data_IF_727506244435
#
_entry.id   IF_727506244435
#
_cell.length_a   1.000
_cell.length_b   1.000
_cell.length_c   1.000
_cell.angle_alpha   90.00
_cell.angle_beta   90.00
_cell.angle_gamma   90.00
#
_symmetry.space_group_name_H-M   'P 1'
#
loop_
_entity.id
_entity.type
_entity.pdbx_description
1 polymer ?
#
# COMPACT_ATOMS: atom_id res chain seq x y z
N UNK A 1 -40.68 77.85 1.28
CA UNK A 1 -39.68 76.72 1.72
C UNK A 1 -40.05 75.61 1.64
N UNK A 2 -39.08 75.11 0.54
CA UNK A 2 -39.28 74.32 0.24
C UNK A 2 -38.08 73.11 0.79
N UNK A 3 -38.05 71.90 1.18
CA UNK A 3 -36.69 70.84 1.84
C UNK A 3 -36.98 69.97 1.08
N UNK A 4 -35.95 70.21 0.13
CA UNK A 4 -35.14 68.90 -0.86
C UNK A 4 -34.28 67.91 0.31
N UNK A 5 -34.91 66.89 -0.03
CA UNK A 5 -34.20 65.49 0.91
C UNK A 5 -33.64 64.56 -0.39
N UNK A 6 -32.10 64.51 -0.19
CA UNK A 6 -31.33 64.27 -1.13
C UNK A 6 -31.02 62.82 -0.43
N UNK A 7 -31.18 61.46 -1.14
CA UNK A 7 -31.02 60.16 -0.94
C UNK A 7 -30.13 59.54 -1.10
N UNK A 8 -28.73 59.72 -0.66
CA UNK A 8 -27.41 58.83 -1.41
C UNK A 8 -27.85 57.33 -1.00
N UNK A 9 -27.64 56.72 -2.42
CA UNK A 9 -27.69 55.46 -2.78
C UNK A 9 -26.45 55.09 -2.27
N UNK A 10 -25.99 53.65 -1.33
CA UNK A 10 -25.04 53.68 -1.03
C UNK A 10 -24.37 52.32 -2.18
N UNK A 11 -24.08 52.10 -2.68
CA UNK A 11 -23.44 50.76 -3.89
C UNK A 11 -22.75 50.36 -3.02
N UNK A 12 -22.49 49.17 -1.96
CA UNK A 12 -21.84 47.81 -1.89
C UNK A 12 -21.55 46.96 -3.36
N UNK A 13 -19.94 47.63 -3.45
CA UNK A 13 -19.65 46.46 -4.51
C UNK A 13 -19.52 45.38 -3.33
N UNK A 14 -19.62 43.89 -3.95
CA UNK A 14 -19.37 42.52 -3.17
C UNK A 14 -18.09 42.43 -4.37
N UNK A 15 -16.97 42.98 -3.74
CA UNK A 15 -16.17 41.68 -4.40
C UNK A 15 -16.15 40.37 -3.99
N UNK A 16 -16.14 39.73 -5.17
CA UNK A 16 -16.53 38.10 -5.08
C UNK A 16 -14.75 37.71 -5.35
N UNK A 17 -14.35 37.35 -4.20
CA UNK A 17 -13.04 36.77 -4.32
C UNK A 17 -13.38 35.21 -4.41
N UNK A 18 -12.90 34.59 -5.75
CA UNK A 18 -12.55 33.07 -5.89
C UNK A 18 -11.36 32.81 -5.23
N UNK A 19 -12.02 31.72 -3.55
CA UNK A 19 -10.96 31.00 -2.92
C UNK A 19 -10.54 30.11 -4.09
N UNK A 20 -9.07 30.00 -4.68
CA UNK A 20 -8.40 29.47 -5.32
C UNK A 20 -8.21 28.26 -4.33
N UNK A 21 -8.87 26.85 -4.51
CA UNK A 21 -8.34 25.95 -3.31
C UNK A 21 -6.78 25.89 -3.74
N UNK A 22 -6.00 26.19 -2.71
CA UNK A 22 -4.66 25.91 -2.34
C UNK A 22 -4.54 24.61 -2.53
N UNK A 23 -3.94 24.18 -3.43
CA UNK A 23 -3.42 22.62 -3.79
C UNK A 23 -2.47 22.52 -2.62
N UNK A 24 -2.76 20.99 -1.77
CA UNK A 24 -1.84 20.85 -0.91
C UNK A 24 -0.63 20.41 -1.46
N UNK A 25 0.39 21.26 -0.58
CA UNK A 25 1.85 20.60 -1.28
C UNK A 25 2.25 19.30 -1.11
N UNK A 26 2.83 18.58 -2.00
CA UNK A 26 2.80 17.56 -2.21
C UNK A 26 3.70 16.34 -1.37
N UNK A 27 3.10 15.57 -0.61
CA UNK A 27 3.68 14.66 0.45
C UNK A 27 5.25 14.17 -0.41
N UNK A 28 5.86 14.50 0.99
CA UNK A 28 7.32 14.07 0.43
C UNK A 28 7.57 12.58 1.57
N UNK A 29 7.20 11.99 2.58
CA UNK A 29 7.28 10.44 3.21
C UNK A 29 6.70 9.63 2.80
N UNK A 30 7.64 8.64 2.86
CA UNK A 30 6.87 7.07 1.86
C UNK A 30 7.45 6.23 2.95
N UNK A 31 6.54 5.38 3.43
CA UNK A 31 6.83 4.58 4.10
C UNK A 31 6.43 2.94 3.32
N UNK A 32 7.54 2.34 3.08
CA UNK A 32 7.14 0.62 2.39
C UNK A 32 7.22 -0.13 3.46
N UNK A 33 6.44 -0.89 2.99
CA UNK A 33 6.35 -2.55 3.93
C UNK A 33 6.06 -3.62 3.33
N UNK A 34 6.86 -4.80 3.83
CA UNK A 34 7.39 -5.76 2.97
C UNK A 34 6.17 -7.04 3.13
N UNK A 35 5.80 -8.07 2.72
CA UNK A 35 5.03 -9.00 2.76
C UNK A 35 5.46 -10.07 3.21
N UNK A 36 5.06 -10.96 3.61
CA UNK A 36 5.35 -12.36 3.82
C UNK A 36 6.75 -13.17 3.71
N UNK A 37 7.52 -13.91 3.89
CA UNK A 37 8.45 -15.03 3.41
C UNK A 37 9.40 -13.83 2.44
N UNK A 38 10.03 -12.27 2.69
CA UNK A 38 10.31 -11.47 2.76
C UNK A 38 10.97 -10.73 3.75
N UNK A 39 11.49 -9.58 3.19
CA UNK A 39 12.23 -8.37 4.23
C UNK A 39 12.27 -6.92 3.68
N UNK A 40 12.51 -6.23 4.37
CA UNK A 40 12.76 -5.02 3.89
C UNK A 40 13.60 -4.65 2.50
N UNK A 41 14.38 -5.35 1.91
CA UNK A 41 15.55 -5.42 1.08
C UNK A 41 15.18 -5.20 -0.23
N UNK A 42 13.90 -6.34 -0.48
CA UNK A 42 13.50 -6.15 -1.71
C UNK A 42 12.93 -4.43 -2.12
N UNK A 43 12.66 -3.55 -1.45
CA UNK A 43 12.41 -2.49 -1.75
C UNK A 43 13.54 -1.48 -2.34
N UNK A 44 14.61 -2.32 -2.10
CA UNK A 44 16.08 -0.94 -2.75
C UNK A 44 15.78 -0.67 -4.11
N UNK A 45 15.03 -1.05 -5.18
CA UNK A 45 15.11 -0.40 -6.24
C UNK A 45 13.91 0.64 -6.14
N UNK A 46 13.14 0.80 -5.71
CA UNK A 46 11.76 1.57 -5.74
C UNK A 46 12.47 2.76 -4.71
N UNK A 47 12.91 2.17 -3.45
CA UNK A 47 13.55 3.34 -2.61
C UNK A 47 14.65 4.28 -3.00
N UNK A 48 15.61 3.68 -3.87
CA UNK A 48 16.37 4.55 -4.17
C UNK A 48 15.88 5.87 -5.87
N UNK A 49 14.62 5.13 -6.40
CA UNK A 49 13.97 6.30 -7.26
C UNK A 49 13.38 6.88 -6.49
N UNK A 50 12.54 6.54 -5.79
CA UNK A 50 12.35 8.08 -5.06
C UNK A 50 13.04 8.57 -4.32
N UNK A 51 13.97 8.16 -3.79
CA UNK A 51 14.76 9.48 -2.87
C UNK A 51 15.62 9.59 -4.12
N UNK A 52 16.25 9.56 -5.20
CA UNK A 52 16.30 10.16 -6.35
C UNK A 52 15.94 11.49 -6.78
N UNK A 53 13.98 11.17 -6.91
CA UNK A 53 12.81 12.27 -6.98
C UNK A 53 12.62 12.89 -5.51
N UNK A 54 13.34 13.22 -4.72
CA UNK A 54 13.40 13.93 -3.76
C UNK A 54 12.08 13.31 -2.60
N UNK A 55 11.83 12.73 -2.15
CA UNK A 55 11.13 11.82 -1.27
C UNK A 55 11.98 10.62 0.07
N UNK A 56 11.16 11.38 0.98
CA UNK A 56 11.98 10.43 2.32
C UNK A 56 11.51 9.08 2.31
N UNK A 57 12.15 8.11 2.18
CA UNK A 57 11.74 7.06 2.83
C UNK A 57 12.50 6.07 3.71
N UNK A 58 11.16 5.43 4.58
CA UNK A 58 11.65 4.60 5.38
C UNK A 58 10.80 3.45 5.10
N UNK A 59 11.57 2.15 4.99
CA UNK A 59 11.51 0.76 5.13
C UNK A 59 10.76 0.40 6.75
N UNK A 60 9.67 -0.01 6.99
CA UNK A 60 9.32 -1.01 8.32
C UNK A 60 9.88 -2.30 7.55
N UNK A 61 10.30 -2.81 9.23
CA UNK A 61 10.43 -4.24 9.47
C UNK A 61 9.34 -4.74 10.10
N UNK A 62 8.26 -5.25 9.71
CA UNK A 62 7.47 -6.24 10.50
C UNK A 62 8.04 -7.55 10.88
N UNK A 63 8.32 -7.99 12.17
CA UNK A 63 8.71 -9.57 12.58
C UNK A 63 7.83 -10.30 12.23
N UNK A 64 6.93 -10.69 11.35
CA UNK A 64 6.12 -11.43 10.80
C UNK A 64 5.28 -12.74 12.28
N UNK A 65 5.44 -12.19 13.63
CA UNK A 65 5.51 -13.02 14.75
C UNK A 65 4.05 -13.01 15.13
N UNK A 66 3.59 -11.98 15.30
CA UNK A 66 1.85 -11.65 15.20
C UNK A 66 1.21 -10.46 14.57
N UNK A 67 0.42 -10.22 14.09
CA UNK A 67 -0.30 -8.64 13.28
C UNK A 67 -0.53 -8.27 14.07
N UNK A 68 -0.61 -7.89 15.45
CA UNK A 68 -0.10 -6.65 16.16
C UNK A 68 0.69 -6.08 16.55
N UNK A 69 2.14 -6.94 16.53
CA UNK A 69 3.36 -6.45 16.76
C UNK A 69 3.51 -5.90 14.86
N UNK A 70 3.12 -6.38 14.08
CA UNK A 70 3.76 -6.14 12.43
C UNK A 70 2.86 -4.80 11.95
N UNK A 71 1.58 -4.40 12.71
CA UNK A 71 0.91 -3.12 12.75
C UNK A 71 1.79 -2.26 13.42
N UNK A 72 1.93 -2.58 14.58
CA UNK A 72 2.73 -1.62 15.62
C UNK A 72 4.17 -0.95 15.06
N UNK A 73 4.91 -2.05 13.61
CA UNK A 73 6.34 -1.50 13.60
C UNK A 73 6.12 -0.53 12.44
N UNK A 74 5.03 -1.16 11.66
CA UNK A 74 4.51 0.07 10.73
C UNK A 74 3.92 1.06 11.30
N UNK A 75 3.21 1.62 12.20
CA UNK A 75 2.96 2.60 12.67
C UNK A 75 3.92 3.52 13.43
N UNK A 76 5.04 2.86 13.66
CA UNK A 76 6.34 3.39 14.44
C UNK A 76 7.00 3.80 13.23
N UNK A 77 7.53 3.02 12.45
CA UNK A 77 7.90 3.86 11.00
C UNK A 77 7.34 5.31 10.34
N UNK A 78 5.87 5.25 10.51
CA UNK A 78 5.19 6.54 10.17
C UNK A 78 5.55 7.55 10.93
N UNK A 79 5.38 7.29 12.55
CA UNK A 79 5.37 8.33 13.67
C UNK A 79 6.62 8.66 13.80
N UNK A 80 7.68 8.07 12.95
CA UNK A 80 9.26 8.45 12.62
C UNK A 80 9.64 9.76 12.03
N UNK A 81 8.60 10.03 11.21
CA UNK A 81 8.52 10.86 9.59
C UNK A 81 8.31 12.00 10.51
N UNK A 82 8.49 12.91 9.18
CA UNK A 82 8.09 14.50 9.23
C UNK A 82 7.03 14.62 8.92
N UNK A 83 5.71 14.84 8.82
CA UNK A 83 5.06 15.24 8.55
C UNK A 83 3.85 14.01 7.58
N UNK A 84 2.99 14.46 6.71
CA UNK A 84 1.95 13.28 6.15
C UNK A 84 3.13 12.48 5.36
N UNK A 85 1.93 11.25 5.50
CA UNK A 85 2.81 9.98 4.98
C UNK A 85 2.33 9.53 3.95
N UNK A 86 2.83 8.97 2.41
CA UNK A 86 1.74 7.70 1.95
C UNK A 86 2.71 6.43 2.28
N UNK A 87 1.84 5.77 2.29
CA UNK A 87 1.64 4.18 3.27
C UNK A 87 1.90 3.06 2.05
N UNK A 88 2.77 2.51 2.03
CA UNK A 88 2.68 1.58 0.91
C UNK A 88 2.68 -0.16 1.57
N UNK A 89 2.21 -0.67 0.73
CA UNK A 89 2.37 -2.50 1.40
C UNK A 89 2.10 -3.26 0.10
N UNK A 90 3.74 -4.12 0.51
CA UNK A 90 3.21 -5.39 -0.38
C UNK A 90 2.50 -6.76 0.00
N UNK A 91 1.49 -7.30 -0.72
CA UNK A 91 1.21 -8.31 -0.22
C UNK A 91 0.49 -8.65 1.28
N UNK A 92 0.92 -9.55 2.04
CA UNK A 92 0.53 -9.27 3.37
C UNK A 92 1.02 -8.27 4.12
N UNK A 93 1.95 -7.35 3.31
CA UNK A 93 2.14 -5.85 4.21
C UNK A 93 0.68 -4.89 3.52
N UNK A 94 0.10 -5.22 2.54
CA UNK A 94 -1.34 -4.57 2.34
C UNK A 94 -2.46 -4.64 3.45
N UNK A 95 -2.36 -6.12 4.39
CA UNK A 95 -3.29 -6.04 5.78
C UNK A 95 -2.54 -5.41 6.55
N UNK A 96 -1.46 -5.59 7.17
CA UNK A 96 -0.88 -4.35 7.84
C UNK A 96 -0.93 -3.04 7.78
N UNK A 97 -1.20 -2.48 6.64
CA UNK A 97 -1.36 -0.98 6.21
C UNK A 97 -2.69 -0.40 6.22
N UNK A 98 -3.74 -1.77 6.19
CA UNK A 98 -4.86 -1.16 5.93
C UNK A 98 -5.45 -0.82 7.45
N UNK A 99 -4.73 -1.77 8.52
CA UNK A 99 -4.97 -0.78 10.22
C UNK A 99 -4.13 0.08 9.94
N UNK A 100 -2.66 0.02 10.12
CA UNK A 100 -1.79 1.17 10.19
C UNK A 100 -1.88 2.44 9.80
N UNK A 101 -2.60 2.38 8.39
CA UNK A 101 -3.42 3.94 7.95
C UNK A 101 -4.31 4.59 8.25
N UNK A 102 -4.83 4.15 9.57
CA UNK A 102 -5.45 4.67 10.53
C UNK A 102 -4.62 5.66 11.27
N UNK A 103 -3.13 5.87 11.21
CA UNK A 103 -2.58 6.92 11.64
C UNK A 103 -2.82 8.33 10.83
N UNK A 104 -3.36 9.24 12.12
CA UNK A 104 -3.36 10.75 11.27
C UNK A 104 -2.39 11.28 10.10
N UNK A 105 -0.81 10.38 10.39
CA UNK A 105 -0.06 11.19 9.51
C UNK A 105 -0.43 10.63 7.62
N UNK A 106 -0.78 9.14 7.57
CA UNK A 106 -0.84 8.87 6.88
C UNK A 106 -2.01 9.04 6.14
N UNK A 107 -2.06 9.83 4.72
CA UNK A 107 -2.52 10.91 3.87
C UNK A 107 -3.16 9.98 2.33
N UNK A 108 -2.39 8.96 2.00
CA UNK A 108 -2.61 8.57 1.41
C UNK A 108 -1.57 6.62 1.25
N UNK A 109 -2.92 5.31 0.93
CA UNK A 109 -2.47 4.51 0.63
C UNK A 109 -2.43 3.68 -0.53
N UNK A 110 -1.06 3.12 -0.80
CA UNK A 110 -0.58 2.47 -2.06
C UNK A 110 -0.70 0.79 -1.43
N UNK A 111 -1.30 -0.13 -2.20
CA UNK A 111 -1.35 -1.52 -2.13
C UNK A 111 -0.38 -2.25 -3.73
N UNK A 112 0.40 -2.89 -3.71
CA UNK A 112 1.25 -3.55 -4.49
C UNK A 112 1.32 -5.24 -4.34
N UNK A 113 0.30 -5.80 -5.11
CA UNK A 113 0.13 -6.93 -5.32
C UNK A 113 -0.26 -7.62 -3.78
N UNK A 114 -1.20 -6.90 -3.08
CA UNK A 114 -1.92 -7.15 -2.25
C UNK A 114 -3.19 -6.78 -1.01
N UNK A 115 -2.76 -7.61 0.02
CA UNK A 115 -4.29 -7.62 0.75
C UNK A 115 -4.69 -6.62 1.03
N UNK A 116 -5.78 -5.63 -0.02
CA UNK A 116 -6.66 -4.85 0.67
C UNK A 116 -8.06 -5.16 1.53
N UNK A 117 -7.70 -5.81 2.58
CA UNK A 117 -8.72 -6.79 3.60
C UNK A 117 -9.88 -5.43 3.90
N UNK A 118 -11.29 -5.90 4.01
CA UNK A 118 -12.32 -5.85 4.76
C UNK A 118 -12.79 -5.97 5.80
N UNK A 119 -13.33 -5.25 6.68
CA UNK A 119 -13.85 -5.67 7.82
C UNK A 119 -14.07 -6.96 8.45
N UNK A 120 -13.47 -7.86 9.17
CA UNK A 120 -13.44 -9.16 9.39
C UNK A 120 -12.82 -10.16 8.41
N UNK A 121 -12.21 -9.71 7.65
CA UNK A 121 -11.47 -10.71 6.90
C UNK A 121 -10.19 -10.58 7.46
N UNK A 122 -9.46 -11.92 6.66
CA UNK A 122 -8.14 -11.90 6.74
C UNK A 122 -7.02 -12.45 5.93
N UNK A 123 -6.36 -12.33 5.48
CA UNK A 123 -5.54 -12.76 3.98
C UNK A 123 -6.11 -14.61 4.17
N UNK A 124 -5.92 -15.47 5.11
CA UNK A 124 -6.74 -16.71 5.14
C UNK A 124 -7.93 -16.63 4.55
N UNK A 125 -8.74 -16.04 5.16
CA UNK A 125 -10.26 -15.90 4.72
C UNK A 125 -10.60 -15.58 2.81
N UNK A 126 -9.36 -14.57 2.69
CA UNK A 126 -9.70 -14.03 1.02
C UNK A 126 -9.35 -15.10 0.27
N UNK A 127 -8.21 -16.34 0.47
CA UNK A 127 -7.32 -17.47 -0.19
C UNK A 127 -8.23 -18.03 0.04
N UNK A 128 -8.78 -18.47 0.79
CA UNK A 128 -9.88 -19.66 0.89
C UNK A 128 -11.37 -19.33 0.12
N UNK A 129 -11.73 -18.16 -0.06
CA UNK A 129 -12.72 -17.93 -0.75
C UNK A 129 -12.13 -17.79 -2.96
N UNK A 130 -11.74 -17.41 -3.06
CA UNK A 130 -11.07 -17.65 -4.41
C UNK A 130 -9.30 -18.36 -4.09
N UNK A 131 -9.14 -19.38 -4.46
CA UNK A 131 -7.73 -20.00 -3.84
C UNK A 131 -6.72 -19.26 -5.00
N UNK A 132 -5.46 -19.19 -4.41
CA UNK A 132 -4.06 -18.64 -4.96
C UNK A 132 -3.53 -20.31 -6.06
N UNK A 133 -2.39 -19.49 -6.61
CA UNK A 133 -2.01 -20.86 -8.18
C UNK A 133 -1.29 -21.86 -7.05
N UNK A 134 -0.77 -21.15 -6.63
CA UNK A 134 0.85 -21.92 -5.74
C UNK A 134 -0.10 -23.23 -4.57
N UNK A 135 0.49 -23.61 -4.74
CA UNK A 135 0.29 -25.04 -3.64
C UNK A 135 1.23 -25.43 -2.43
N UNK A 136 2.68 -24.35 -2.76
CA UNK A 136 3.95 -24.56 -1.96
C UNK A 136 4.22 -23.82 -0.26
N UNK A 137 2.73 -23.36 -0.05
CA UNK A 137 2.87 -23.05 1.23
C UNK A 137 2.52 -23.93 2.07
N UNK A 138 3.68 -24.22 2.87
CA UNK A 138 3.34 -25.23 4.37
C UNK A 138 3.56 -24.66 5.35
N UNK A 139 2.68 -25.12 6.71
CA UNK A 139 3.33 -24.82 7.76
C UNK A 139 4.77 -25.92 8.00
N UNK A 140 5.15 -25.16 9.34
CA UNK A 140 5.81 -25.92 10.13
C UNK A 140 5.56 -26.39 11.30
N UNK A 141 6.23 -26.79 12.01
CA UNK A 141 5.89 -27.49 13.53
C UNK A 141 5.58 -26.25 14.37
N UNK A 142 5.53 -25.39 14.11
CA UNK A 142 6.27 -24.20 15.31
C UNK A 142 4.70 -23.16 14.41
N UNK A 143 4.01 -23.66 14.26
CA UNK A 143 2.71 -23.03 13.22
C UNK A 143 3.46 -21.58 12.22
N UNK A 144 4.57 -21.81 11.82
CA UNK A 144 4.77 -20.74 10.93
C UNK A 144 4.58 -21.10 9.66
N UNK A 145 4.46 -20.36 8.51
CA UNK A 145 4.28 -20.70 7.08
C UNK A 145 5.69 -20.80 6.50
N UNK A 146 5.77 -21.33 5.24
CA UNK A 146 7.33 -21.06 4.38
C UNK A 146 6.83 -21.62 2.75
N UNK A 147 7.50 -21.02 2.06
CA UNK A 147 7.62 -21.34 0.43
C UNK A 147 8.00 -22.45 0.49
N UNK A 148 7.83 -23.25 -0.16
CA UNK A 148 8.93 -24.07 -0.56
C UNK A 148 10.03 -23.88 -1.34
N UNK A 149 11.28 -24.41 -0.66
CA UNK A 149 12.20 -23.35 -1.73
C UNK A 149 12.49 -23.58 -3.39
N UNK A 150 11.94 -25.35 -3.68
CA UNK A 150 12.15 -25.65 -4.73
C UNK A 150 11.17 -24.59 -6.12
N UNK A 151 10.04 -24.51 -5.50
CA UNK A 151 8.73 -23.67 -5.75
C UNK A 151 8.79 -22.43 -5.84
N UNK A 152 9.80 -21.80 -4.83
CA UNK A 152 9.60 -19.97 -4.52
C UNK A 152 9.72 -18.99 -5.91
N UNK A 153 11.32 -19.38 -6.62
CA UNK A 153 11.23 -18.98 -7.67
C UNK A 153 9.76 -18.32 -9.03
N UNK A 154 9.45 -19.81 -9.14
CA UNK A 154 8.30 -19.86 -10.18
C UNK A 154 7.07 -19.48 -9.42
N UNK A 155 6.67 -19.24 -8.47
CA UNK A 155 5.32 -19.30 -7.13
C UNK A 155 5.38 -17.62 -6.80
N UNK A 156 6.40 -17.02 -6.60
CA UNK A 156 6.19 -15.85 -5.62
C UNK A 156 7.34 -14.54 -6.69
N UNK A 157 8.41 -15.35 -7.41
CA UNK A 157 9.36 -14.04 -7.37
C UNK A 157 9.96 -14.84 -9.20
N UNK A 158 8.97 -15.11 -9.93
CA UNK A 158 9.59 -15.55 -11.45
C UNK A 158 9.84 -14.76 -12.54
N UNK A 159 9.51 -12.94 -12.70
CA UNK A 159 10.33 -12.14 -13.14
C UNK A 159 11.44 -11.90 -12.85
N UNK A 160 12.26 -11.96 -11.50
CA UNK A 160 13.49 -11.38 -11.18
C UNK A 160 14.68 -12.02 -11.89
N UNK A 161 15.98 -11.80 -11.30
CA UNK A 161 17.03 -12.54 -11.88
C UNK A 161 16.89 -13.87 -11.01
N UNK A 162 17.08 -14.94 -11.31
CA UNK A 162 17.71 -16.11 -10.67
C UNK A 162 18.66 -16.26 -9.36
N UNK A 163 19.55 -15.63 -9.38
CA UNK A 163 20.31 -15.23 -8.36
C UNK A 163 19.63 -14.67 -7.02
N UNK A 164 18.66 -14.07 -7.36
CA UNK A 164 17.63 -13.08 -6.52
C UNK A 164 16.62 -13.90 -6.14
N UNK A 165 15.94 -14.72 -6.83
CA UNK A 165 14.47 -15.56 -6.20
C UNK A 165 15.45 -16.70 -5.50
N UNK A 166 16.55 -17.35 -5.81
CA UNK A 166 17.05 -18.21 -5.37
C UNK A 166 17.31 -17.86 -3.75
N UNK A 167 18.06 -16.26 -3.85
CA UNK A 167 18.29 -16.01 -2.30
C UNK A 167 17.22 -16.05 -1.55
N UNK A 168 16.11 -15.36 -2.13
CA UNK A 168 15.01 -14.91 -1.72
C UNK A 168 14.20 -15.86 -1.03
N UNK A 169 14.38 -17.52 -1.51
CA UNK A 169 13.99 -18.54 -1.10
C UNK A 169 14.99 -19.24 0.14
N UNK A 170 16.08 -18.99 0.17
CA UNK A 170 16.91 -19.18 1.10
C UNK A 170 16.82 -18.58 2.59
N UNK A 171 16.62 -17.23 2.41
CA UNK A 171 16.47 -15.75 3.18
C UNK A 171 15.04 -15.64 3.83
N UNK A 172 14.09 -16.48 3.48
CA UNK A 172 12.64 -16.08 4.37
C UNK A 172 12.36 -15.66 5.40
N UNK A 173 11.52 -14.85 5.62
CA UNK A 173 11.33 -14.96 7.07
C UNK A 173 9.47 -15.54 6.98
N UNK A 174 9.69 -16.56 7.96
CA UNK A 174 8.80 -16.62 8.41
C UNK A 174 7.15 -16.41 8.70
N UNK A 175 6.50 -16.54 7.98
CA UNK A 175 5.34 -15.76 8.81
C UNK A 175 4.03 -16.40 10.22
N UNK A 176 3.84 -16.03 10.90
CA UNK A 176 2.79 -17.08 11.72
C UNK A 176 1.48 -16.93 11.47
N UNK A 177 1.28 -18.40 11.81
CA UNK A 177 -0.41 -18.36 11.42
C UNK A 177 -1.20 -17.18 12.31
N UNK A 178 -0.85 -16.46 13.21
CA UNK A 178 -1.38 -15.59 13.67
C UNK A 178 -1.74 -13.97 12.95
N UNK A 179 -0.62 -13.95 12.39
CA UNK A 179 -0.54 -12.91 10.96
C UNK A 179 -1.01 -12.91 10.34
N UNK A 180 -1.19 -14.47 9.65
CA UNK A 180 -1.93 -14.50 8.43
C UNK A 180 -3.83 -14.67 8.63
N UNK A 181 -3.74 -15.22 9.61
CA UNK A 181 -5.78 -15.60 10.08
C UNK A 181 -5.96 -14.27 10.74
N UNK A 182 -5.29 -13.04 11.05
CA UNK A 182 -5.90 -12.20 12.00
C UNK A 182 -7.27 -11.11 11.19
N UNK A 183 -8.11 -11.48 11.12
CA UNK A 183 -9.17 -10.46 11.13
C UNK A 183 -8.95 -9.25 10.94
N UNK A 184 -9.26 -7.90 10.41
CA UNK A 184 -8.77 -6.52 10.25
C UNK A 184 -10.13 -5.71 10.53
N UNK A 185 -9.98 -4.87 11.45
CA UNK A 185 -10.75 -3.73 11.77
C UNK A 185 -10.57 -2.62 11.28
N UNK A 186 -11.60 -1.67 10.78
CA UNK A 186 -11.79 -0.37 10.54
C UNK A 186 -10.90 -0.47 9.13
N UNK A 187 -11.02 -0.66 8.00
CA UNK A 187 -10.34 -0.72 6.73
C UNK A 187 -9.46 0.80 6.69
N UNK A 188 -8.21 1.33 6.57
CA UNK A 188 -8.37 2.32 6.41
C UNK A 188 -8.92 2.88 5.05
N UNK A 189 -8.50 2.25 4.13
CA UNK A 189 -8.96 2.73 2.70
C UNK A 189 -10.33 3.03 2.31
N UNK A 190 -11.30 3.10 3.16
CA UNK A 190 -12.46 3.47 3.75
C UNK A 190 -12.39 4.75 3.39
N UNK A 191 -11.72 5.77 4.07
CA UNK A 191 -11.67 7.24 4.68
C UNK A 191 -10.47 7.67 3.87
N UNK A 192 -9.76 6.88 3.20
CA UNK A 192 -8.23 7.16 2.79
C UNK A 192 -8.11 7.38 1.15
N UNK A 193 -7.52 8.09 0.40
CA UNK A 193 -7.14 7.99 -0.58
C UNK A 193 -6.42 6.94 -1.46
N UNK A 194 -6.93 5.87 -2.06
CA UNK A 194 -6.00 4.62 -2.19
C UNK A 194 -5.67 4.34 -3.74
N UNK A 195 -4.50 4.01 -4.02
CA UNK A 195 -4.01 2.97 -5.32
C UNK A 195 -3.58 1.95 -5.25
N UNK A 196 -3.34 1.11 -6.33
CA UNK A 196 -3.31 -0.06 -6.45
C UNK A 196 -2.40 -0.82 -7.90
N UNK A 197 -1.81 -1.62 -7.41
CA UNK A 197 -0.87 -1.72 -8.61
C UNK A 197 -1.64 -3.20 -8.37
N UNK A 198 -2.25 -3.99 -9.16
CA UNK A 198 -2.49 -5.62 -9.68
C UNK A 198 -1.24 -6.38 -10.72
N UNK A 199 -0.70 -7.56 -10.21
CA UNK A 199 -0.02 -8.31 -10.51
C UNK A 199 -0.45 -9.43 -11.41
N UNK A 200 -0.73 -9.10 -12.63
CA UNK A 200 -1.54 -10.17 -13.34
C UNK A 200 -0.96 -11.64 -13.70
N UNK A 201 0.27 -11.93 -13.38
CA UNK A 201 0.96 -13.43 -13.66
C UNK A 201 1.00 -14.00 -12.00
N UNK A 202 0.67 -13.20 -10.77
CA UNK A 202 0.61 -13.53 -9.67
C UNK A 202 0.44 -15.17 -9.34
N UNK A 203 0.61 -15.95 -8.64
CA UNK A 203 0.57 -17.03 -8.11
C UNK A 203 0.43 -17.57 -6.70
N UNK A 204 0.61 -16.06 -6.00
CA UNK A 204 1.12 -15.90 -4.56
C UNK A 204 -0.46 -15.37 -4.28
N UNK A 205 -1.32 -14.44 -4.77
CA UNK A 205 -2.36 -13.75 -4.34
C UNK A 205 -2.93 -14.19 -5.72
N UNK A 206 -4.08 -14.85 -6.04
CA UNK A 206 -4.97 -15.04 -7.01
C UNK A 206 -5.49 -13.07 -7.68
N UNK A 207 -4.69 -12.90 -9.15
CA UNK A 207 -5.36 -11.51 -9.41
C UNK A 207 -6.51 -11.26 -9.68
N UNK A 208 -7.74 -12.35 -9.61
CA UNK A 208 -9.05 -11.81 -9.68
C UNK A 208 -9.34 -10.81 -8.48
N UNK A 209 -9.10 -11.76 -7.19
CA UNK A 209 -9.14 -11.49 -6.13
C UNK A 209 -8.16 -9.73 -5.82
N UNK A 210 -6.76 -9.76 -6.38
CA UNK A 210 -6.44 -7.94 -6.56
C UNK A 210 -7.28 -7.34 -7.00
N UNK A 211 -7.63 -7.80 -8.26
CA UNK A 211 -8.79 -6.54 -8.91
C UNK A 211 -9.75 -6.46 -8.09
N UNK A 212 -10.06 -7.13 -7.24
CA UNK A 212 -12.01 -7.44 -6.31
C UNK A 212 -11.80 -6.34 -5.46
N UNK A 213 -10.47 -6.47 -4.59
CA UNK A 213 -10.15 -5.48 -3.70
C UNK A 213 -10.02 -3.79 -4.10
N UNK A 214 -8.96 -4.09 -5.20
CA UNK A 214 -8.77 -2.63 -5.87
C UNK A 214 -9.87 -2.13 -6.03
N UNK A 215 -10.98 -2.66 -6.78
CA UNK A 215 -12.49 -2.15 -7.06
C UNK A 215 -13.23 -1.90 -5.96
N UNK A 216 -13.05 -2.29 -4.56
CA UNK A 216 -13.63 -2.58 -3.49
C UNK A 216 -13.65 -1.42 -2.51
N UNK A 217 -12.13 -0.82 -2.94
CA UNK A 217 -11.62 -0.05 -1.72
C UNK A 217 -11.19 1.31 -3.00
N UNK A 218 -11.67 1.31 -4.45
CA UNK A 218 -11.98 2.68 -5.13
C UNK A 218 -11.02 3.08 -5.82
N UNK A 219 -9.81 1.87 -5.42
CA UNK A 219 -8.58 2.47 -5.85
C UNK A 219 -8.50 2.69 -7.08
N UNK A 220 -7.03 4.33 -7.53
CA UNK A 220 -6.55 4.69 -8.53
C UNK A 220 -5.79 2.90 -9.19
N UNK A 221 -5.94 2.31 -10.49
CA UNK A 221 -5.60 1.10 -10.41
C UNK A 221 -4.46 1.16 -11.77
N UNK A 222 -3.36 0.39 -11.56
CA UNK A 222 -3.06 0.02 -12.61
C UNK A 222 -2.34 -1.37 -12.87
N UNK A 223 -2.37 -2.49 -13.90
CA UNK A 223 -2.05 -3.47 -14.35
C UNK A 223 -0.65 -3.36 -14.77
N UNK A 224 0.39 -4.71 -13.95
CA UNK A 224 1.55 -5.08 -14.73
C UNK A 224 1.66 -6.74 -14.80
N UNK A 225 2.41 -7.31 -16.08
CA UNK A 225 2.58 -8.56 -16.47
C UNK A 225 3.93 -8.78 -15.82
N UNK A 226 3.13 -9.15 -14.38
CA UNK A 226 4.58 -9.81 -13.07
C UNK A 226 4.01 -10.66 -12.48
N UNK A 227 4.85 -11.10 -11.78
CA UNK A 227 4.62 -12.41 -10.28
C UNK A 227 4.41 -11.44 -9.52
N UNK A 228 4.35 -12.11 -8.12
CA UNK A 228 4.08 -11.21 -6.80
C UNK A 228 4.66 -10.59 -6.58
N UNK A 229 6.41 -10.10 -6.67
CA UNK A 229 7.13 -9.45 -6.41
C UNK A 229 7.26 -8.12 -7.81
N UNK A 230 6.20 -7.83 -7.97
CA UNK A 230 5.77 -6.25 -8.79
C UNK A 230 6.70 -5.62 -8.63
N UNK A 231 6.79 -5.33 -7.27
CA UNK A 231 7.72 -3.74 -7.18
C UNK A 231 9.43 -4.02 -7.16
N UNK A 232 9.76 -5.48 -6.98
CA UNK A 232 10.98 -5.53 -7.97
C UNK A 232 11.32 -5.63 -9.22
N UNK A 233 10.19 -5.88 -10.06
CA UNK A 233 10.45 -6.07 -11.46
C UNK A 233 9.60 -4.96 -11.96
N UNK A 234 9.15 -4.56 -11.92
CA UNK A 234 8.44 -3.04 -11.87
C UNK A 234 8.73 -1.85 -11.04
N UNK A 235 9.83 -1.63 -11.01
CA UNK A 235 10.35 -0.87 -9.80
C UNK A 235 10.03 0.91 -10.14
N UNK A 236 9.96 1.07 -11.47
CA UNK A 236 10.21 2.50 -12.13
C UNK A 236 8.03 2.47 -12.22
N UNK A 237 7.09 1.50 -12.03
CA UNK A 237 6.29 1.55 -12.52
C UNK A 237 5.26 1.59 -10.91
N UNK A 238 6.43 0.85 -9.59
CA UNK A 238 5.55 1.19 -8.62
C UNK A 238 5.95 2.52 -7.93
N UNK A 239 7.43 3.25 -8.28
CA UNK A 239 7.77 4.35 -7.84
C UNK A 239 6.59 5.23 -8.68
N UNK A 240 6.31 5.55 -9.62
CA UNK A 240 5.36 6.35 -10.38
C UNK A 240 4.21 6.23 -9.69
N UNK A 241 3.41 5.14 -9.46
CA UNK A 241 2.00 4.87 -9.04
C UNK A 241 2.42 5.67 -7.15
N UNK A 242 3.58 5.33 -6.38
CA UNK A 242 3.32 5.79 -5.35
C UNK A 242 3.75 7.65 -5.32
N UNK A 243 4.15 8.16 -6.81
CA UNK A 243 4.60 9.47 -6.42
C UNK A 243 3.16 10.04 -6.77
N UNK A 244 1.87 9.19 -8.13
CA UNK A 244 0.90 9.50 -8.28
C UNK A 244 0.12 10.05 -6.84
N UNK A 245 0.26 8.56 -5.68
CA UNK A 245 0.05 9.04 -4.32
C UNK A 245 -0.10 9.95 -3.78
N UNK A 246 1.07 10.24 -3.73
CA UNK A 246 2.45 11.69 -2.99
C UNK A 246 1.37 12.80 -3.59
N UNK A 247 1.01 12.94 -5.21
CA UNK A 247 0.81 14.40 -5.47
C UNK A 247 -1.14 14.42 -4.99
N UNK A 248 -1.28 13.54 -4.69
CA UNK A 248 -2.51 13.76 -4.41
C UNK A 248 -3.72 13.56 -5.56
N UNK A 249 -3.19 13.15 -6.39
CA UNK A 249 -3.78 12.79 -7.85
C UNK A 249 -5.43 12.38 -7.04
N UNK A 250 -6.62 12.53 -7.89
CA UNK A 250 -7.58 12.11 -7.30
C UNK A 250 -8.17 11.03 -8.01
N UNK A 251 -8.25 9.64 -6.99
CA UNK A 251 -8.90 8.61 -7.68
C UNK A 251 -9.35 8.38 -9.19
N UNK A 252 -9.05 7.75 -10.06
CA UNK A 252 -9.80 8.20 -11.00
C UNK A 252 -10.75 7.06 -11.20
N UNK A 253 -12.21 8.04 -11.71
CA UNK A 253 -13.51 7.46 -12.40
C UNK A 253 -13.48 6.14 -12.77
#
# INVERSE_FOLDING_TARGET
MKTLCVIAVLTAALAGGTLESASAAPIKNVVLVHGAFADGSGWEAVAKILEKDGYTVSVAQPPETSYADDVKYAKAAVDAMDGPVVLVGHSYGGSIITEAGNNPKVSALVYIAAFALDDGESCASIEQALPQASTAFKPDSNGNWWIEQAHFAADFAADVPPAVSHFMAISQVPISTDSFTHKVTNPAWKTKPTWYMVAAADRSINPQQERMMAKRAHATTVEVNSSHVAYMSHAKEAAKLIEEAAAGAPAGH
#
